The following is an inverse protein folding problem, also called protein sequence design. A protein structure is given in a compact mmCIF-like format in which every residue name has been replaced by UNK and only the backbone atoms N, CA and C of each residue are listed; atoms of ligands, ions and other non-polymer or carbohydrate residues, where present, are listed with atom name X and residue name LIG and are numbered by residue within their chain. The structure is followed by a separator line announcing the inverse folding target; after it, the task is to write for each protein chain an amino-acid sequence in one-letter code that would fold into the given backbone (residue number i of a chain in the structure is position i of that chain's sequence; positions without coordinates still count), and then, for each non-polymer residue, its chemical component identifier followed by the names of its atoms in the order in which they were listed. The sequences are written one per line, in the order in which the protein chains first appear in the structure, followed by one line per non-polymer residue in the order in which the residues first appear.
data_IF_580385294768
#
_entry.id   IF_580385294768
#
_cell.length_a   1.000
_cell.length_b   1.000
_cell.length_c   1.000
_cell.angle_alpha   90.00
_cell.angle_beta   90.00
_cell.angle_gamma   90.00
#
_symmetry.space_group_name_H-M   'P 1'
#
loop_
_entity.id
_entity.type
_entity.pdbx_description
1 polymer ?
#
# COMPACT_ATOMS: atom_id res chain seq x y z
N UNK A 1 -6.42 12.08 0.95
CA UNK A 1 -6.40 10.79 1.21
C UNK A 1 -6.27 10.68 2.34
N UNK A 2 -6.86 9.98 3.26
CA UNK A 2 -7.02 9.69 4.94
C UNK A 2 -5.69 8.85 5.22
N UNK A 3 -5.26 9.51 6.27
CA UNK A 3 -3.98 8.72 6.67
C UNK A 3 -3.63 7.71 6.93
N UNK A 4 -4.60 6.41 7.23
CA UNK A 4 -4.63 5.00 6.51
C UNK A 4 -4.72 4.94 4.82
N UNK A 5 -5.10 5.39 4.54
CA UNK A 5 -4.89 4.93 2.90
C UNK A 5 -3.41 5.50 2.56
N UNK A 6 -3.05 6.73 3.02
CA UNK A 6 -1.52 6.69 2.44
C UNK A 6 -0.46 5.78 3.19
N UNK A 7 -1.08 5.33 4.32
CA UNK A 7 0.09 4.52 4.78
C UNK A 7 -0.08 3.38 4.03
N UNK A 8 -1.27 2.42 3.43
CA UNK A 8 -1.35 1.37 3.12
C UNK A 8 -0.22 1.61 1.47
N UNK A 9 -0.79 2.82 0.92
CA UNK A 9 -0.35 2.87 -0.54
C UNK A 9 1.62 3.37 -0.50
N UNK A 10 1.60 4.01 0.31
CA UNK A 10 3.36 4.34 0.89
C UNK A 10 3.92 3.06 1.13
N UNK A 11 3.43 2.42 1.83
CA UNK A 11 4.27 1.22 1.94
C UNK A 11 4.36 -0.12 1.40
N UNK A 12 3.35 -0.51 0.26
CA UNK A 12 3.18 -0.88 -1.05
C UNK A 12 4.02 -0.31 -1.96
N UNK A 13 4.09 0.46 -1.84
CA UNK A 13 4.78 1.49 -2.89
C UNK A 13 6.89 1.31 -2.88
N UNK A 14 6.73 1.49 -1.25
CA UNK A 14 8.16 1.15 -1.00
C UNK A 14 8.65 -0.13 -0.78
N UNK A 15 7.65 -1.48 -0.93
CA UNK A 15 7.89 -2.68 -1.59
C UNK A 15 7.77 -2.99 -3.09
N UNK A 16 7.32 -2.24 -3.74
CA UNK A 16 7.47 -2.70 -5.10
C UNK A 16 8.49 -2.00 -6.14
N UNK A 17 8.49 -0.52 -5.46
CA UNK A 17 9.83 -0.23 -6.29
C UNK A 17 11.18 -0.65 -6.21
N UNK A 18 11.45 -1.75 -5.12
CA UNK A 18 12.43 -3.31 -5.17
C UNK A 18 12.07 -3.97 -6.56
N UNK A 19 12.86 -4.12 -7.42
CA UNK A 19 12.78 -4.88 -8.67
C UNK A 19 12.42 -6.17 -8.54
N UNK A 20 11.39 -6.64 -9.27
CA UNK A 20 11.18 -7.96 -9.21
C UNK A 20 10.17 -8.44 -8.07
N UNK A 21 9.17 -7.99 -7.43
CA UNK A 21 8.60 -8.77 -6.87
C UNK A 21 7.40 -8.72 -7.14
N UNK A 22 7.18 -10.23 -7.22
CA UNK A 22 5.79 -11.21 -7.94
C UNK A 22 4.85 -11.35 -6.52
N UNK A 23 5.39 -11.59 -5.59
CA UNK A 23 4.51 -11.62 -4.24
C UNK A 23 3.76 -10.47 -3.83
N UNK A 24 2.25 -10.83 -3.70
CA UNK A 24 1.31 -9.57 -3.03
C UNK A 24 2.01 -9.44 -1.58
N UNK A 25 1.93 -7.77 -1.52
CA UNK A 25 2.30 -7.06 -0.11
C UNK A 25 1.43 -7.92 1.15
N UNK A 26 0.28 -8.36 1.13
CA UNK A 26 -0.35 -9.20 2.10
C UNK A 26 0.68 -10.61 2.38
N UNK A 27 1.23 -10.94 1.59
CA UNK A 27 1.56 -12.43 1.50
C UNK A 27 3.15 -12.39 2.12
N UNK A 28 3.60 -11.24 1.61
CA UNK A 28 5.08 -11.17 2.76
C UNK A 28 5.44 -11.89 4.05
N UNK A 29 6.84 -11.71 4.58
CA UNK A 29 7.24 -12.16 5.65
C UNK A 29 6.63 -10.28 6.61
N UNK A 30 6.16 -10.73 7.55
CA UNK A 30 5.71 -9.70 8.88
C UNK A 30 7.30 -8.51 9.07
N UNK A 31 8.59 -8.97 8.89
CA UNK A 31 9.17 -8.50 8.88
C UNK A 31 9.80 -7.18 7.85
N UNK A 32 9.41 -7.66 6.84
CA UNK A 32 9.63 -6.84 5.58
C UNK A 32 8.29 -5.87 5.48
N UNK A 33 7.19 -6.76 5.69
CA UNK A 33 6.12 -5.62 5.91
C UNK A 33 6.32 -4.48 6.92
N UNK A 34 6.52 -4.71 8.32
CA UNK A 34 6.78 -3.69 9.27
C UNK A 34 8.03 -2.60 8.82
N UNK A 35 9.23 -2.98 8.17
CA UNK A 35 9.90 -2.48 7.64
C UNK A 35 9.56 -1.29 6.61
N UNK A 36 7.89 -1.94 5.61
CA UNK A 36 7.80 -0.51 4.42
C UNK A 36 6.76 -0.10 5.69
N UNK A 37 5.53 -0.59 6.30
CA UNK A 37 4.99 0.34 7.41
C UNK A 37 5.79 1.29 8.05
N UNK A 38 6.96 1.22 8.67
CA UNK A 38 8.10 1.77 9.38
C UNK A 38 8.53 3.07 8.64
N UNK A 39 8.79 2.52 7.10
CA UNK A 39 9.16 4.00 6.07
C UNK A 39 8.09 4.86 5.84
N UNK A 40 6.60 4.13 5.75
CA UNK A 40 5.36 5.11 5.20
C UNK A 40 5.09 6.21 6.13
N UNK A 41 5.06 5.88 7.45
CA UNK A 41 5.17 6.15 8.68
C UNK A 41 5.66 7.55 8.96
N UNK A 42 7.12 7.11 8.81
CA UNK A 42 8.14 8.39 8.58
C UNK A 42 7.52 9.59 7.62
N UNK A 43 7.41 8.87 6.41
CA UNK A 43 7.06 10.01 5.29
C UNK A 43 5.69 10.71 5.90
N UNK A 44 4.97 10.24 6.57
CA UNK A 44 3.98 10.70 6.89
C UNK A 44 3.94 11.83 8.28
N UNK A 45 4.93 11.13 8.92
CA UNK A 45 5.33 12.44 10.17
C UNK A 45 6.07 13.49 9.71
N UNK A 46 7.00 13.22 8.67
CA UNK A 46 7.84 14.25 8.09
C UNK A 46 7.07 15.08 7.28
N UNK A 47 5.61 15.05 7.09
CA UNK A 47 4.62 15.85 6.16
C UNK A 47 4.92 15.52 4.85
N UNK A 48 5.73 14.50 4.37
CA UNK A 48 6.65 14.43 2.71
C UNK A 48 5.70 13.34 2.03
N UNK A 49 4.25 12.62 2.70
CA UNK A 49 3.80 11.95 2.04
C UNK A 49 3.01 12.26 0.75
N UNK A 50 2.30 13.85 1.01
CA UNK A 50 1.48 14.73 -0.11
C UNK A 50 2.47 14.59 -1.08
N UNK A 51 3.04 15.42 -0.92
CA UNK A 51 4.59 15.47 -1.83
C UNK A 51 4.58 14.29 -2.77
N UNK A 52 5.14 13.62 -2.25
CA UNK A 52 5.55 12.59 -2.79
C UNK A 52 4.50 11.56 -3.53
N UNK A 53 3.45 11.20 -3.27
CA UNK A 53 1.91 10.81 -3.81
C UNK A 53 1.96 11.54 -4.72
N UNK A 54 1.91 13.02 -5.06
CA UNK A 54 1.12 13.92 -6.05
C UNK A 54 2.49 14.15 -7.21
N UNK A 55 3.72 13.49 -6.65
CA UNK A 55 4.86 13.24 -7.99
C UNK A 55 4.80 12.20 -8.59
N UNK A 56 4.23 10.89 -7.86
CA UNK A 56 4.36 9.69 -8.09
C UNK A 56 2.73 9.46 -9.04
N UNK A 57 1.82 10.54 -8.98
CA UNK A 57 0.50 10.55 -9.62
C UNK A 57 1.10 11.16 -11.17
N UNK A 58 1.94 12.33 -10.86
CA UNK A 58 2.13 12.95 -11.93
C UNK A 58 2.97 12.21 -13.25
N UNK A 59 3.69 11.22 -12.55
CA UNK A 59 4.66 10.37 -13.18
C UNK A 59 4.27 9.56 -13.69
N UNK A 60 2.87 9.35 -13.55
CA UNK A 60 2.29 8.26 -14.12
C UNK A 60 3.43 6.67 -13.46
N UNK A 61 3.55 6.69 -12.35
CA UNK A 61 4.67 5.54 -11.75
C UNK A 61 4.14 4.55 -11.86
N UNK A 62 4.65 3.32 -12.18
CA UNK A 62 4.34 2.21 -12.33
C UNK A 62 4.12 1.27 -11.11
N UNK A 63 4.86 1.78 -10.38
CA UNK A 63 4.90 0.62 -8.59
C UNK A 63 4.49 1.63 -7.91
N UNK A 64 3.88 2.87 -8.18
CA UNK A 64 2.68 3.44 -7.47
C UNK A 64 1.33 2.73 -8.12
N UNK A 65 1.24 2.60 -9.25
CA UNK A 65 -0.22 1.74 -9.59
C UNK A 65 -0.20 0.32 -9.03
N UNK A 66 0.86 -0.10 -9.20
CA UNK A 66 0.86 -1.30 -8.76
C UNK A 66 0.21 -1.68 -7.24
N UNK A 67 1.10 -0.65 -6.50
CA UNK A 67 0.26 -0.17 -5.34
C UNK A 67 -0.95 -0.46 -4.61
N UNK A 68 -1.20 0.81 -5.88
CA UNK A 68 -2.84 1.08 -5.24
C UNK A 68 -3.46 -0.31 -6.21
N UNK A 69 -3.31 -1.11 -7.08
CA UNK A 69 -4.15 -2.32 -7.44
C UNK A 69 -3.98 -3.27 -6.09
N UNK A 70 -2.89 -3.51 -5.61
CA UNK A 70 -3.04 -4.39 -4.70
C UNK A 70 -3.85 -4.22 -3.59
N UNK A 71 -3.34 -2.71 -3.20
CA UNK A 71 -4.43 -2.53 -2.05
C UNK A 71 -6.06 -2.48 -2.26
N UNK A 72 -6.64 -2.04 -3.23
CA UNK A 72 -7.80 -2.17 -4.16
C UNK A 72 -8.11 -4.15 -3.61
N UNK A 73 -7.43 -4.85 -4.53
CA UNK A 73 -7.48 -5.83 -4.21
C UNK A 73 -7.70 -6.49 -2.78
N UNK A 74 -6.53 -6.12 -2.34
CA UNK A 74 -6.85 -6.64 -0.66
C UNK A 74 -8.22 -6.53 -0.21
N UNK A 75 -8.59 -4.86 -0.38
CA UNK A 75 -9.94 -4.34 0.22
C UNK A 75 -10.65 -5.19 0.03
N UNK A 76 -11.06 -5.45 -1.62
CA UNK A 76 -12.42 -5.66 -2.38
C UNK A 76 -12.40 -7.71 -1.58
N UNK A 77 -11.25 -8.10 -1.55
CA UNK A 77 -11.34 -9.17 -0.90
C UNK A 77 -11.99 -9.25 0.64
N UNK A 78 -11.41 -8.72 1.56
CA UNK A 78 -11.88 -8.67 2.93
C UNK A 78 -13.31 -7.99 2.47
N UNK A 79 -13.69 -7.08 2.15
CA UNK A 79 -15.54 -6.76 2.00
C UNK A 79 -15.88 -7.72 1.80
N UNK A 80 -15.42 -8.76 0.49
CA UNK A 80 -16.06 -10.07 0.25
C UNK A 80 -16.53 -11.10 2.01
N UNK A 81 -15.10 -11.11 2.49
CA UNK A 81 -15.31 -11.80 3.65
C UNK A 81 -16.19 -11.76 4.22
N UNK A 82 -16.64 -10.25 4.74
CA UNK A 82 -17.53 -9.82 5.49
C UNK A 82 -18.43 -10.05 5.23
N UNK A 83 -18.67 -9.91 4.34
CA UNK A 83 -20.26 -10.35 3.49
C UNK A 83 -20.80 -11.60 3.84
N UNK A 84 -20.04 -12.43 3.62
CA UNK A 84 -20.06 -13.85 3.60
C UNK A 84 -20.05 -14.45 5.59
N UNK A 85 -19.41 -13.61 6.10
CA UNK A 85 -19.56 -13.67 7.55
C UNK A 85 -20.84 -13.50 8.53
N UNK A 86 -21.12 -12.31 7.98
CA UNK A 86 -22.78 -12.07 8.39
C UNK A 86 -23.89 -12.46 8.03
N UNK A 87 -23.83 -13.54 7.04
CA UNK A 87 -24.88 -14.28 6.35
C UNK A 87 -25.13 -15.27 7.13
N UNK A 88 -24.27 -15.68 8.18
CA UNK A 88 -24.60 -16.82 9.04
C UNK A 88 -25.43 -16.65 10.74
#
# INVERSE_FOLDING_TARGET
MTIEYKLEILARFFYYIEQNKDIPFNEINIDERDLCYFVAHRYIQENKADELIEALIIENDNDYIRATDDYIIMRNRKCQQQTENEGV
#
